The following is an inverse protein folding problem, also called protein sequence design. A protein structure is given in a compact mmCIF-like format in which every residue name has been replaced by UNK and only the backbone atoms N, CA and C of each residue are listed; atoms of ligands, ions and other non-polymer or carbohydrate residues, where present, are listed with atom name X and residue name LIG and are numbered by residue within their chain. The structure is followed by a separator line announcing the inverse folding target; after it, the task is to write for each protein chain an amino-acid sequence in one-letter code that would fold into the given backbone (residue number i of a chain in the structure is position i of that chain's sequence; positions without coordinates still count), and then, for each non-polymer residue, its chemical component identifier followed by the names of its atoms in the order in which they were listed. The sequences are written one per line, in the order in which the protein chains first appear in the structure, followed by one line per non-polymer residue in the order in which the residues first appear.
data_IF_592970995882
#
_entry.id   IF_592970995882
#
_cell.length_a   1.000
_cell.length_b   1.000
_cell.length_c   1.000
_cell.angle_alpha   90.00
_cell.angle_beta   90.00
_cell.angle_gamma   90.00
#
_symmetry.space_group_name_H-M   'P 1'
#
loop_
_entity.id
_entity.type
_entity.pdbx_description
1 polymer ?
#
# COMPACT_ATOMS: atom_id res chain seq x y z
N UNK A 1 -4.43 19.71 -3.34
CA UNK A 1 -5.35 18.70 -3.59
C UNK A 1 -5.00 17.30 -2.89
N UNK A 2 -5.55 16.84 -1.90
CA UNK A 2 -5.16 15.44 -1.09
C UNK A 2 -6.20 14.21 -2.20
N UNK A 3 -5.29 13.18 -1.86
CA UNK A 3 -5.49 11.94 -3.10
C UNK A 3 -6.27 11.32 -1.87
N UNK A 4 -7.11 10.59 -2.34
CA UNK A 4 -8.44 9.60 -1.36
C UNK A 4 -7.45 8.35 -1.32
N UNK A 5 -8.54 7.25 -0.59
CA UNK A 5 -7.08 5.85 -0.40
C UNK A 5 -8.84 5.14 -0.33
N UNK A 6 -8.21 4.15 -1.77
CA UNK A 6 -8.84 2.70 -1.81
C UNK A 6 -8.01 1.53 -1.28
N UNK A 7 -8.67 0.77 -1.31
CA UNK A 7 -7.56 -0.78 -0.62
C UNK A 7 -8.66 -1.72 -1.47
N UNK A 8 -7.85 -2.52 -2.86
CA UNK A 8 -8.41 -3.83 -3.19
C UNK A 8 -9.03 -4.74 -2.64
N UNK A 9 -9.91 -5.24 -2.41
CA UNK A 9 -10.25 -5.96 -1.62
C UNK A 9 -9.52 -7.28 -1.39
N UNK A 10 -8.86 -8.03 -1.73
CA UNK A 10 -7.68 -8.82 -1.72
C UNK A 10 -6.95 -8.47 -0.75
N UNK A 11 -6.49 -7.19 -0.79
CA UNK A 11 -5.69 -6.43 0.18
C UNK A 11 -5.98 -6.21 1.90
N UNK A 12 -7.71 -5.92 1.71
CA UNK A 12 -8.12 -5.67 2.94
C UNK A 12 -8.61 -6.76 3.36
N UNK A 13 -8.79 -7.72 2.59
CA UNK A 13 -8.70 -9.12 3.33
C UNK A 13 -7.40 -9.96 3.86
N UNK A 14 -6.32 -9.01 3.18
CA UNK A 14 -5.08 -9.65 3.43
C UNK A 14 -4.77 -9.00 5.23
N UNK A 15 -5.38 -7.90 5.04
CA UNK A 15 -5.04 -6.73 6.44
C UNK A 15 -5.74 -7.03 7.34
N UNK A 16 -7.04 -7.98 7.31
CA UNK A 16 -7.75 -8.09 7.91
C UNK A 16 -6.92 -9.44 9.07
N UNK A 17 -6.12 -10.02 8.13
CA UNK A 17 -5.20 -11.40 9.18
C UNK A 17 -3.94 -10.96 10.30
N UNK A 18 -3.77 -9.34 9.65
CA UNK A 18 -2.81 -8.86 10.40
C UNK A 18 -2.86 -8.90 11.71
N UNK A 19 -1.83 -9.03 12.89
CA UNK A 19 -2.27 -8.62 13.99
C UNK A 19 -2.40 -6.96 14.39
N UNK A 20 -3.47 -6.52 15.14
CA UNK A 20 -3.46 -5.58 15.63
C UNK A 20 -3.19 -4.29 15.63
N UNK A 21 -2.20 -4.50 16.02
CA UNK A 21 -0.89 -3.40 15.61
C UNK A 21 -0.03 -3.06 15.17
N UNK A 22 -0.01 -4.44 14.25
CA UNK A 22 0.43 -3.94 12.68
C UNK A 22 -0.40 -3.39 11.91
N UNK A 23 -1.20 -4.03 11.87
CA UNK A 23 -2.94 -3.73 11.12
C UNK A 23 -2.89 -1.62 10.95
N UNK A 24 -2.89 -1.36 12.54
CA UNK A 24 -3.33 0.37 13.20
C UNK A 24 -1.89 0.88 12.25
N UNK A 25 -0.79 0.28 12.51
CA UNK A 25 0.41 1.48 11.52
C UNK A 25 0.20 1.07 10.05
N UNK A 26 0.18 0.15 9.63
CA UNK A 26 -0.45 -0.43 8.43
C UNK A 26 -1.38 1.07 7.51
N UNK A 27 -2.12 1.16 8.29
CA UNK A 27 -3.35 1.87 8.18
C UNK A 27 -2.88 3.15 8.26
N UNK A 28 -2.19 3.53 9.07
CA UNK A 28 -1.87 4.71 9.37
C UNK A 28 -0.56 5.43 7.76
N UNK A 29 0.37 4.63 7.75
CA UNK A 29 0.80 4.94 6.72
C UNK A 29 0.31 4.82 5.21
N UNK A 30 -1.01 3.77 4.92
CA UNK A 30 -1.85 4.08 3.60
C UNK A 30 -2.52 5.21 4.05
N UNK A 31 -3.14 5.77 4.88
CA UNK A 31 -3.66 7.11 5.24
C UNK A 31 -2.85 8.29 4.80
N UNK A 32 -0.99 8.33 5.20
CA UNK A 32 -0.32 9.35 4.71
C UNK A 32 -0.30 9.45 3.66
N UNK A 33 -0.12 8.59 2.60
CA UNK A 33 -0.26 8.47 0.91
C UNK A 33 -1.22 9.63 0.83
N UNK A 34 -2.42 9.64 1.25
CA UNK A 34 -2.82 10.72 0.79
C UNK A 34 -2.19 12.28 0.42
N UNK A 35 -1.43 12.58 1.11
CA UNK A 35 -0.54 13.84 1.37
C UNK A 35 1.14 13.63 0.41
N UNK A 36 1.56 12.49 0.69
CA UNK A 36 2.74 11.98 0.03
C UNK A 36 2.59 10.91 -0.92
N UNK A 37 1.84 10.48 -1.70
CA UNK A 37 1.80 9.68 -3.06
C UNK A 37 2.82 8.82 -3.26
N UNK A 38 3.92 9.60 -3.27
CA UNK A 38 5.64 9.24 -3.95
C UNK A 38 6.00 8.85 -2.46
N UNK A 39 6.05 8.46 -1.40
CA UNK A 39 6.73 8.43 -0.10
C UNK A 39 7.35 6.43 -1.02
N UNK A 40 6.18 5.79 -1.43
CA UNK A 40 7.39 4.72 -1.39
C UNK A 40 7.67 4.76 -2.61
N UNK A 41 8.70 3.72 -2.60
CA UNK A 41 9.96 3.59 -3.93
C UNK A 41 9.11 2.69 -5.25
N UNK A 42 9.66 3.31 -6.31
CA UNK A 42 8.83 2.66 -7.34
C UNK A 42 9.25 1.18 -7.53
N UNK A 43 8.80 0.20 -8.03
CA UNK A 43 9.17 -1.09 -8.31
C UNK A 43 9.36 -0.78 -10.16
N UNK A 44 10.05 -2.56 -10.01
CA UNK A 44 10.20 -2.35 -12.10
C UNK A 44 9.98 -3.97 -12.24
N UNK A 45 10.54 -3.81 -13.87
CA UNK A 45 9.89 -5.43 -14.54
C UNK A 45 8.63 -5.15 -13.92
N UNK A 46 7.78 -6.65 -14.25
CA UNK A 46 6.27 -6.75 -14.38
C UNK A 46 5.53 -6.31 -13.19
N UNK A 47 6.59 -5.36 -11.87
CA UNK A 47 5.60 -4.40 -11.04
C UNK A 47 5.82 -3.06 -11.29
N UNK A 48 6.08 -2.63 -12.77
CA UNK A 48 6.44 -1.58 -13.13
C UNK A 48 4.70 -0.76 -12.93
N UNK A 49 5.35 0.83 -12.60
CA UNK A 49 3.88 1.44 -12.63
C UNK A 49 3.51 1.34 -11.00
N UNK A 50 3.91 0.36 -10.34
CA UNK A 50 3.54 0.61 -8.54
C UNK A 50 4.70 0.87 -7.76
N UNK A 51 4.36 1.04 -6.75
CA UNK A 51 4.85 1.55 -5.36
C UNK A 51 4.95 0.72 -4.52
N UNK A 52 6.21 0.57 -3.40
CA UNK A 52 6.08 -0.11 -2.31
C UNK A 52 6.63 0.72 -1.25
N UNK A 53 5.84 0.46 -0.13
CA UNK A 53 6.47 0.89 0.94
C UNK A 53 6.01 -0.01 2.17
N UNK A 54 7.50 0.32 2.81
CA UNK A 54 7.58 -0.47 4.31
C UNK A 54 7.45 -0.34 5.20
N UNK A 55 6.37 -1.14 6.13
CA UNK A 55 5.50 -0.68 7.85
C UNK A 55 6.30 -2.53 8.52
N UNK A 56 7.18 -1.57 9.19
CA UNK A 56 7.72 -2.79 9.87
C UNK A 56 8.18 -4.02 9.30
N UNK A 57 7.80 -5.58 9.49
CA UNK A 57 7.88 -6.63 8.66
C UNK A 57 6.86 -6.82 7.68
N UNK A 58 6.26 -5.79 7.26
CA UNK A 58 5.24 -5.47 6.16
C UNK A 58 5.52 -4.94 5.10
N UNK A 59 4.56 -4.96 3.94
CA UNK A 59 4.96 -4.10 2.68
C UNK A 59 3.89 -3.92 2.45
N UNK A 60 3.27 -2.80 1.60
CA UNK A 60 2.58 -2.12 0.93
C UNK A 60 2.50 -1.93 -0.67
N UNK A 61 1.96 -2.86 -1.34
CA UNK A 61 2.27 -2.05 -2.54
C UNK A 61 1.15 -1.41 -3.37
N UNK A 62 1.01 -0.64 -3.77
CA UNK A 62 -0.30 0.73 -4.31
C UNK A 62 0.46 1.41 -5.38
N UNK A 63 -0.83 1.82 -6.26
CA UNK A 63 -0.66 2.32 -7.40
C UNK A 63 -1.62 3.63 -7.11
N UNK A 64 -0.75 4.65 -7.66
CA UNK A 64 -1.26 6.11 -7.48
C UNK A 64 -1.60 6.47 -9.27
N UNK A 65 -3.06 6.40 -8.78
CA UNK A 65 -4.10 6.71 -10.05
C UNK A 65 -3.89 8.70 -9.96
N UNK A 66 -3.27 9.50 -10.34
CA UNK A 66 -3.21 10.41 -11.02
C UNK A 66 -4.41 11.69 -11.27
N UNK A 67 -5.32 10.69 -12.01
CA UNK A 67 -6.38 11.45 -13.02
C UNK A 67 -7.45 11.31 -12.25
N UNK A 68 -7.43 10.21 -11.23
CA UNK A 68 -8.43 10.34 -10.12
C UNK A 68 -8.20 10.44 -8.80
N UNK A 69 -7.00 11.12 -8.83
CA UNK A 69 -6.36 11.81 -7.19
C UNK A 69 -6.65 10.41 -6.54
N UNK A 70 -6.87 9.23 -6.09
CA UNK A 70 -6.90 8.31 -6.21
C UNK A 70 -5.61 6.96 -5.56
N UNK A 71 -5.30 7.17 -4.64
CA UNK A 71 -4.08 6.33 -3.90
C UNK A 71 -5.00 4.35 -3.69
N UNK A 72 -4.35 3.68 -4.86
CA UNK A 72 -5.10 2.41 -4.21
C UNK A 72 -4.25 1.55 -4.00
N UNK A 73 -4.22 1.03 -2.99
CA UNK A 73 -3.52 -0.05 -2.25
C UNK A 73 -3.92 -1.50 -2.83
N UNK A 74 -2.92 -2.33 -3.21
CA UNK A 74 -3.14 -3.54 -4.45
C UNK A 74 -2.63 -4.72 -3.82
N UNK A 75 -1.62 -4.74 -2.64
CA UNK A 75 -1.02 -5.74 -2.06
C UNK A 75 -0.81 -5.72 -0.43
N UNK A 76 -1.27 -6.47 0.29
CA UNK A 76 -0.78 -5.67 1.84
C UNK A 76 -0.35 -7.57 2.45
N UNK A 77 0.92 -7.82 2.69
CA UNK A 77 1.73 -8.71 3.55
C UNK A 77 2.83 -8.46 4.18
N UNK A 78 3.13 -10.06 4.80
CA UNK A 78 4.76 -9.84 4.70
C UNK A 78 5.79 -10.02 3.99
N UNK A 79 6.74 -8.92 4.66
CA UNK A 79 7.61 -9.28 3.54
C UNK A 79 8.28 -10.15 2.48
N UNK A 80 8.16 -11.50 3.30
CA UNK A 80 8.24 -12.89 2.26
C UNK A 80 7.61 -13.28 1.60
N UNK A 81 6.20 -12.80 1.51
CA UNK A 81 4.92 -12.97 0.86
C UNK A 81 4.38 -12.25 -0.58
N UNK A 82 5.16 -10.68 0.05
CA UNK A 82 4.79 -10.02 -1.47
C UNK A 82 5.03 -9.62 -2.69
N UNK A 83 5.91 -10.77 -2.76
CA UNK A 83 6.64 -10.87 -4.07
C UNK A 83 6.72 -12.65 -4.65
N UNK A 84 5.86 -12.68 -4.25
CA UNK A 84 5.31 -14.96 -4.17
C UNK A 84 4.17 -14.85 -5.72
#
# INVERSE_FOLDING_TARGET
MAYSVSIKQSAAKALAKVAHEDQLRIIDVIDELKANPTAGGVLKGEFSGLRLIRVGNYRVVYEVQDQKLVVLAVRIGHRREVYR
#
